data_IF_322016488830
#
_entry.id   IF_322016488830
#
_cell.length_a   1.000
_cell.length_b   1.000
_cell.length_c   1.000
_cell.angle_alpha   90.00
_cell.angle_beta   90.00
_cell.angle_gamma   90.00
#
_symmetry.space_group_name_H-M   'P 1'
#
loop_
_entity.id
_entity.type
_entity.pdbx_description
1 polymer ?
#
# COMPACT_ATOMS: atom_id res chain seq x y z
N UNK A 1 -16.91 -35.38 15.72
CA UNK A 1 -16.35 -34.57 15.11
C UNK A 1 -15.18 -34.79 14.14
N UNK A 2 -14.19 -35.65 14.62
CA UNK A 2 -12.90 -36.45 14.05
C UNK A 2 -13.51 -37.46 13.22
N UNK A 3 -14.82 -38.48 13.61
CA UNK A 3 -15.00 -39.53 13.08
C UNK A 3 -15.08 -39.98 11.63
N UNK A 4 -14.98 -39.13 11.14
CA UNK A 4 -15.17 -39.13 9.68
C UNK A 4 -13.49 -39.21 8.60
N UNK A 5 -12.87 -38.58 8.69
CA UNK A 5 -12.09 -37.95 8.30
C UNK A 5 -10.63 -37.72 9.06
N UNK A 6 -10.23 -38.33 10.55
CA UNK A 6 -8.91 -38.32 11.35
C UNK A 6 -8.23 -37.17 11.74
N UNK A 7 -8.95 -36.03 10.15
CA UNK A 7 -7.80 -34.95 10.58
C UNK A 7 -8.22 -33.66 11.54
N UNK A 8 -7.77 -33.83 12.65
CA UNK A 8 -7.88 -32.77 13.73
C UNK A 8 -8.40 -31.19 13.11
N UNK A 9 -9.84 -30.89 13.06
CA UNK A 9 -10.22 -29.25 12.98
C UNK A 9 -9.61 -28.57 14.50
N UNK A 10 -9.14 -27.52 14.42
CA UNK A 10 -8.30 -26.44 15.43
C UNK A 10 -9.52 -25.18 15.12
N UNK A 11 -9.87 -24.48 16.26
CA UNK A 11 -10.33 -23.22 16.09
C UNK A 11 -9.03 -22.29 15.82
N UNK A 12 -8.95 -21.40 14.62
CA UNK A 12 -8.14 -20.52 15.41
C UNK A 12 -8.04 -19.25 15.85
N UNK A 13 -9.50 -19.22 16.15
CA UNK A 13 -10.08 -18.23 16.93
C UNK A 13 -11.32 -17.48 16.14
N UNK A 14 -12.14 -16.49 16.98
CA UNK A 14 -13.63 -15.76 16.70
C UNK A 14 -13.66 -14.29 16.54
N UNK A 15 -13.50 -14.02 14.83
CA UNK A 15 -13.47 -12.80 14.94
C UNK A 15 -14.79 -11.95 14.98
N UNK A 16 -14.25 -10.90 15.61
CA UNK A 16 -15.37 -9.65 16.27
C UNK A 16 -16.03 -9.10 14.31
N UNK A 17 -14.94 -9.07 13.93
CA UNK A 17 -15.04 -8.45 12.22
C UNK A 17 -13.94 -9.47 11.47
N UNK A 18 -14.17 -9.66 10.16
CA UNK A 18 -13.55 -9.72 9.11
C UNK A 18 -14.04 -8.87 7.83
N UNK A 19 -12.94 -8.78 7.01
CA UNK A 19 -13.31 -8.48 5.30
C UNK A 19 -12.68 -9.51 4.56
N UNK A 20 -12.62 -9.74 3.32
CA UNK A 20 -12.40 -10.33 2.43
C UNK A 20 -12.25 -9.60 1.34
N UNK A 21 -11.21 -9.55 0.63
CA UNK A 21 -10.93 -8.85 -0.65
C UNK A 21 -10.85 -9.63 -2.18
N UNK A 22 -11.31 -8.65 -3.19
CA UNK A 22 -11.58 -9.35 -4.05
C UNK A 22 -9.90 -9.65 -5.02
N UNK A 23 -10.29 -10.04 -6.07
CA UNK A 23 -8.70 -10.95 -6.50
C UNK A 23 -8.80 -9.07 -7.33
N UNK A 24 -7.16 -9.04 -7.51
CA UNK A 24 -6.74 -7.59 -8.21
C UNK A 24 -6.86 -8.08 -10.06
N UNK A 25 -7.10 -9.47 -9.88
CA UNK A 25 -7.18 -9.98 -11.61
C UNK A 25 -8.81 -10.31 -12.26
N UNK A 26 -9.86 -10.33 -10.80
CA UNK A 26 -10.98 -10.85 -11.33
C UNK A 26 -11.54 -9.89 -10.29
N UNK A 27 -12.26 -8.98 -9.83
CA UNK A 27 -12.64 -8.42 -9.01
C UNK A 27 -14.34 -9.68 -8.75
N UNK A 28 -14.50 -10.59 -9.16
CA UNK A 28 -15.90 -11.06 -9.12
C UNK A 28 -15.62 -12.67 -8.37
N UNK A 29 -14.18 -12.44 -7.84
CA UNK A 29 -13.82 -13.81 -7.60
C UNK A 29 -13.17 -13.36 -6.21
N UNK A 30 -13.35 -13.86 -4.83
CA UNK A 30 -12.60 -13.71 -3.55
C UNK A 30 -11.80 -14.40 -3.74
N UNK A 31 -10.69 -14.39 -3.27
CA UNK A 31 -9.42 -14.55 -3.25
C UNK A 31 -9.14 -15.49 -1.65
N UNK A 32 -8.94 -16.27 -0.95
CA UNK A 32 -9.05 -16.82 0.01
C UNK A 32 -8.21 -16.33 0.72
N UNK A 33 -6.82 -16.12 0.24
CA UNK A 33 -5.79 -15.80 0.61
C UNK A 33 -5.74 -13.99 0.94
N UNK A 34 -6.50 -13.17 0.66
CA UNK A 34 -6.58 -11.81 0.59
C UNK A 34 -7.46 -11.14 1.74
N UNK A 35 -7.21 -11.36 3.36
CA UNK A 35 -8.35 -10.72 4.18
C UNK A 35 -7.29 -10.17 5.07
N UNK A 36 -8.26 -9.35 6.21
CA UNK A 36 -7.52 -8.76 7.71
C UNK A 36 -9.17 -8.55 8.19
N UNK A 37 -9.16 -9.19 9.57
CA UNK A 37 -9.72 -9.17 10.13
C UNK A 37 -9.16 -8.82 11.76
N UNK A 38 -10.34 -8.35 12.65
CA UNK A 38 -10.06 -8.61 14.25
C UNK A 38 -10.66 -9.48 14.81
N UNK A 39 -9.91 -10.87 15.88
CA UNK A 39 -10.62 -11.53 16.87
C UNK A 39 -11.56 -10.86 17.99
N UNK A 40 -11.91 -11.51 18.39
CA UNK A 40 -12.74 -10.96 19.71
C UNK A 40 -11.91 -10.70 21.06
N UNK A 41 -10.81 -11.21 20.99
CA UNK A 41 -9.19 -10.77 21.81
C UNK A 41 -8.51 -9.88 21.31
N UNK A 42 -9.09 -8.65 20.62
CA UNK A 42 -8.68 -7.65 20.39
C UNK A 42 -7.63 -7.97 18.99
N UNK A 43 -6.87 -9.10 18.82
CA UNK A 43 -5.88 -9.26 18.11
C UNK A 43 -6.12 -9.15 16.14
N UNK A 44 -5.28 -8.58 15.72
CA UNK A 44 -5.80 -8.55 14.46
C UNK A 44 -4.96 -9.47 13.41
N UNK A 45 -6.15 -10.04 12.93
CA UNK A 45 -5.03 -11.02 11.92
C UNK A 45 -5.39 -10.32 10.31
N UNK A 46 -3.84 -10.52 9.60
CA UNK A 46 -4.06 -9.66 8.33
C UNK A 46 -3.29 -11.48 7.24
N UNK A 47 -3.78 -11.11 5.84
CA UNK A 47 -3.49 -12.43 4.96
C UNK A 47 -3.72 -11.42 3.65
N UNK A 48 -2.19 -11.43 2.84
CA UNK A 48 -1.99 -11.23 1.68
C UNK A 48 -2.24 -9.50 1.00
N UNK A 49 -2.15 -8.94 2.37
CA UNK A 49 -2.15 -7.32 2.17
C UNK A 49 -0.73 -6.63 2.42
N UNK A 50 -0.52 -5.59 1.52
CA UNK A 50 0.63 -4.77 1.55
C UNK A 50 1.26 -5.01 3.05
N UNK A 51 1.33 -4.40 4.02
CA UNK A 51 1.52 -5.00 5.42
C UNK A 51 2.51 -6.19 5.20
N UNK A 52 2.14 -6.90 4.67
CA UNK A 52 2.68 -8.41 4.84
C UNK A 52 3.19 -8.97 3.72
N UNK A 53 3.70 -8.20 2.35
CA UNK A 53 4.58 -8.32 1.50
C UNK A 53 5.83 -7.50 1.40
N UNK A 54 7.13 -8.74 1.15
CA UNK A 54 8.12 -8.30 1.08
C UNK A 54 8.46 -6.70 0.72
N UNK A 55 8.07 -6.82 -0.51
CA UNK A 55 8.55 -5.69 -1.65
C UNK A 55 7.85 -4.72 -1.23
N UNK A 56 6.69 -4.12 -0.10
CA UNK A 56 6.49 -2.42 0.48
C UNK A 56 7.20 -2.08 0.90
N UNK A 57 7.10 -1.17 1.04
CA UNK A 57 8.60 -0.18 2.24
C UNK A 57 7.90 -0.41 3.71
N UNK A 58 8.71 0.05 4.72
CA UNK A 58 8.44 -0.07 5.56
C UNK A 58 7.16 0.64 6.37
N UNK A 59 7.53 1.79 5.70
CA UNK A 59 6.53 3.33 5.97
C UNK A 59 5.21 2.59 5.65
N UNK A 60 5.08 2.04 4.74
CA UNK A 60 3.68 1.90 4.51
C UNK A 60 3.00 0.73 4.75
N UNK A 61 4.04 -0.41 5.29
CA UNK A 61 3.59 -1.16 5.66
C UNK A 61 3.06 -1.11 7.08
N UNK A 62 3.69 0.24 7.68
CA UNK A 62 2.75 0.62 9.39
C UNK A 62 2.15 1.81 9.08
N UNK A 63 1.72 2.06 7.97
CA UNK A 63 0.43 2.73 7.86
C UNK A 63 -0.71 1.96 7.70
N UNK A 64 -0.44 1.51 7.00
CA UNK A 64 -1.76 0.19 7.16
C UNK A 64 -1.76 -0.80 7.86
N UNK A 65 -0.82 -0.77 8.97
CA UNK A 65 -1.14 -1.11 10.32
C UNK A 65 -1.88 -0.46 11.40
N UNK A 66 -1.37 0.74 11.31
CA UNK A 66 -1.81 2.01 12.08
C UNK A 66 -3.44 2.11 12.08
N UNK A 67 -3.88 2.01 10.72
CA UNK A 67 -4.99 2.19 10.01
C UNK A 67 -5.74 1.00 10.64
N UNK A 68 -5.31 -0.24 10.52
CA UNK A 68 -6.10 -1.56 11.11
C UNK A 68 -6.22 -1.44 12.34
N UNK A 69 -5.53 -0.70 13.31
CA UNK A 69 -5.46 -0.54 14.50
C UNK A 69 -6.76 0.41 14.66
N UNK A 70 -6.79 1.90 14.40
CA UNK A 70 -7.88 2.37 14.39
C UNK A 70 -8.90 2.10 14.08
N UNK A 71 -9.10 1.34 12.89
CA UNK A 71 -10.69 0.15 12.61
C UNK A 71 -11.07 -0.79 13.78
N UNK A 72 -9.41 -1.51 14.65
CA UNK A 72 -9.59 -2.15 15.81
C UNK A 72 -10.27 -1.94 16.86
N UNK A 73 -10.93 -0.43 16.86
CA UNK A 73 -11.95 0.18 18.06
C UNK A 73 -12.83 -0.44 17.71
N UNK A 74 -13.51 -0.48 16.57
CA UNK A 74 -14.73 -0.81 16.16
C UNK A 74 -15.43 -1.86 17.11
N UNK A 75 -16.38 -1.92 17.89
CA UNK A 75 -16.85 -3.04 18.64
C UNK A 75 -17.83 -4.43 17.68
N UNK A 76 -18.23 -3.78 16.37
CA UNK A 76 -18.54 -4.92 15.63
C UNK A 76 -18.56 -4.25 13.92
N UNK A 77 -18.57 -4.86 12.98
CA UNK A 77 -18.68 -4.62 11.43
C UNK A 77 -19.35 -3.35 10.98
N UNK A 78 -20.67 -3.32 11.58
CA UNK A 78 -21.57 -2.47 11.34
C UNK A 78 -21.08 -0.82 11.59
N UNK A 79 -20.39 -0.94 12.90
CA UNK A 79 -19.75 0.42 13.39
C UNK A 79 -18.50 1.04 12.33
N UNK A 80 -17.77 0.00 12.02
CA UNK A 80 -16.98 0.57 11.06
C UNK A 80 -16.69 1.57 9.96
N UNK A 81 -17.99 2.05 9.50
CA UNK A 81 -17.84 3.17 8.74
C UNK A 81 -18.13 4.15 9.75
N UNK A 82 -18.09 4.47 10.97
CA UNK A 82 -17.95 5.18 11.77
C UNK A 82 -16.44 5.86 11.83
N UNK A 83 -15.88 4.94 11.55
CA UNK A 83 -14.39 5.30 12.00
C UNK A 83 -13.44 6.35 10.58
N UNK A 84 -14.41 5.66 9.47
CA UNK A 84 -14.32 6.44 8.34
C UNK A 84 -13.69 7.67 7.98
N UNK A 85 -13.89 8.63 9.07
CA UNK A 85 -13.46 10.01 8.82
C UNK A 85 -11.90 9.86 9.45
N UNK A 86 -11.80 9.49 10.68
CA UNK A 86 -10.98 9.51 11.22
C UNK A 86 -9.28 8.46 10.53
N UNK A 87 -9.93 7.70 9.69
CA UNK A 87 -8.81 6.90 8.95
C UNK A 87 -8.74 7.30 7.66
N UNK A 88 -9.36 8.13 7.16
CA UNK A 88 -9.38 9.10 6.20
C UNK A 88 -8.00 10.35 6.23
N UNK A 89 -8.29 10.99 7.51
CA UNK A 89 -8.08 12.09 8.16
C UNK A 89 -6.04 11.52 8.68
N UNK A 90 -6.46 10.14 9.28
CA UNK A 90 -4.85 9.59 9.49
C UNK A 90 -3.89 9.19 8.00
N UNK A 91 -4.93 9.34 7.05
CA UNK A 91 -4.15 8.64 5.50
C UNK A 91 -3.66 10.15 4.82
N UNK A 92 -4.11 11.10 5.22
CA UNK A 92 -4.10 12.31 4.78
C UNK A 92 -2.73 12.96 5.31
N UNK A 93 -2.55 12.66 6.73
CA UNK A 93 -1.42 12.85 7.54
C UNK A 93 -0.10 12.24 7.34
N UNK A 94 -0.37 10.70 6.51
CA UNK A 94 1.00 10.07 6.29
C UNK A 94 0.88 10.74 5.11
N UNK A 95 0.16 10.88 4.28
CA UNK A 95 1.00 11.14 2.57
C UNK A 95 1.56 12.89 2.92
N UNK A 96 1.08 13.51 4.22
CA UNK A 96 1.92 14.77 4.08
C UNK A 96 2.89 14.72 4.50
N UNK A 97 3.11 14.15 5.88
CA UNK A 97 4.75 13.36 5.91
C UNK A 97 5.48 13.16 5.28
N UNK A 98 4.85 12.11 4.16
CA UNK A 98 5.62 11.60 2.73
C UNK A 98 5.86 13.01 1.91
N UNK A 99 5.12 13.85 2.06
CA UNK A 99 5.36 14.75 0.49
C UNK A 99 6.65 16.03 1.34
N UNK A 100 6.35 16.20 2.54
CA UNK A 100 7.26 17.02 3.46
C UNK A 100 8.79 16.47 3.66
N UNK A 101 8.48 15.40 3.29
CA UNK A 101 10.28 14.82 3.27
C UNK A 101 10.63 14.27 4.65
N UNK A 102 9.54 14.60 5.57
CA UNK A 102 9.80 13.65 7.07
C UNK A 102 9.50 12.08 7.35
N UNK A 103 9.88 11.64 6.09
CA UNK A 103 10.03 9.76 6.31
C UNK A 103 11.21 9.88 5.79
N UNK A 104 12.31 8.99 6.70
CA UNK A 104 13.20 8.13 6.27
C UNK A 104 13.64 7.90 5.21
N UNK A 105 15.15 7.73 4.55
CA UNK A 105 14.86 7.07 3.26
C UNK A 105 14.99 5.22 4.07
N UNK A 106 15.39 4.79 4.97
CA UNK A 106 15.34 3.32 5.07
C UNK A 106 13.88 3.16 5.28
N UNK A 107 12.89 4.00 5.92
CA UNK A 107 11.74 3.68 5.57
C UNK A 107 10.86 3.67 4.38
N UNK A 108 11.60 3.91 3.02
CA UNK A 108 10.98 4.09 1.62
C UNK A 108 11.69 2.77 0.81
N UNK A 109 12.46 2.13 1.59
CA UNK A 109 13.17 1.26 1.34
C UNK A 109 11.96 -0.08 0.74
N UNK A 110 12.28 -0.31 -1.19
CA UNK A 110 11.66 -1.48 -1.35
C UNK A 110 12.64 -2.83 -1.69
N UNK A 111 11.82 -3.49 -1.62
CA UNK A 111 12.83 -4.85 -1.60
C UNK A 111 12.27 -5.90 -2.28
N UNK A 112 13.10 -6.21 -3.56
CA UNK A 112 12.45 -7.08 -4.43
C UNK A 112 13.56 -8.16 -4.44
N UNK A 113 13.17 -9.70 -5.51
CA UNK A 113 13.99 -10.72 -5.31
C UNK A 113 14.22 -10.15 -7.27
N UNK A 114 15.45 -10.22 -7.70
CA UNK A 114 15.83 -10.65 -8.59
C UNK A 114 15.30 -12.17 -9.36
N UNK A 115 14.68 -11.98 -10.20
CA UNK A 115 13.46 -13.15 -10.75
C UNK A 115 14.63 -13.92 -12.10
N UNK A 116 15.23 -13.30 -12.46
CA UNK A 116 15.77 -13.94 -13.88
C UNK A 116 17.19 -13.01 -13.91
N UNK A 117 18.05 -13.39 -15.21
CA UNK A 117 19.62 -12.53 -15.20
C UNK A 117 19.01 -11.16 -15.80
N UNK A 118 19.84 -10.29 -15.82
CA UNK A 118 19.30 -8.72 -16.60
C UNK A 118 19.71 -8.97 -18.21
N UNK A 119 19.93 -9.96 -18.84
CA UNK A 119 20.23 -9.96 -20.15
C UNK A 119 18.73 -10.80 -20.46
N UNK A 120 17.94 -11.29 -19.63
CA UNK A 120 16.85 -11.77 -20.08
C UNK A 120 15.64 -10.79 -20.09
N UNK A 121 15.70 -9.86 -19.66
CA UNK A 121 14.59 -9.20 -19.56
C UNK A 121 14.57 -7.82 -20.96
N UNK A 122 13.42 -7.60 -21.65
CA UNK A 122 13.20 -7.39 -22.76
C UNK A 122 13.07 -5.38 -21.89
N UNK A 123 12.75 -5.39 -20.79
CA UNK A 123 12.68 -3.83 -19.92
C UNK A 123 12.95 -4.73 -18.74
N UNK A 124 14.35 -3.98 -18.49
CA UNK A 124 14.84 -3.92 -16.90
C UNK A 124 13.67 -3.45 -15.80
N UNK A 125 13.29 -4.14 -14.88
CA UNK A 125 12.44 -4.41 -13.97
C UNK A 125 12.97 -2.95 -12.76
N UNK A 126 12.90 -2.42 -11.49
CA UNK A 126 13.29 -2.04 -10.76
C UNK A 126 14.72 -2.73 -9.96
N UNK A 127 13.96 -4.09 -9.88
CA UNK A 127 15.15 -4.73 -8.79
C UNK A 127 16.63 -4.76 -9.92
N UNK A 128 16.11 -5.49 -11.41
CA UNK A 128 17.41 -5.59 -12.44
C UNK A 128 17.73 -4.21 -12.82
N UNK A 129 17.44 -2.81 -12.77
CA UNK A 129 17.97 -1.84 -12.63
C UNK A 129 19.11 -1.51 -11.67
N UNK A 130 18.87 -1.77 -10.39
CA UNK A 130 19.34 -1.72 -9.09
C UNK A 130 20.41 -2.59 -9.28
N UNK A 131 19.89 -3.97 -9.78
CA UNK A 131 21.32 -4.43 -9.71
C UNK A 131 22.30 -4.27 -10.64
N UNK A 132 22.26 -3.56 -11.52
CA UNK A 132 22.60 -2.84 -12.68
C UNK A 132 23.39 -1.89 -12.48
N UNK A 133 22.89 -1.09 -10.98
CA UNK A 133 23.88 -0.25 -10.75
C UNK A 133 25.04 -0.92 -9.24
N UNK A 134 24.53 -1.88 -8.87
CA UNK A 134 25.66 -2.77 -7.78
C UNK A 134 26.81 -3.18 -8.74
N UNK A 135 26.89 -3.95 -9.62
CA UNK A 135 27.58 -4.56 -10.79
C UNK A 135 28.28 -3.31 -11.01
N UNK A 136 27.70 -2.29 -11.49
CA UNK A 136 28.97 -1.44 -12.54
C UNK A 136 29.76 -0.68 -11.28
N UNK A 137 30.07 -0.87 -9.84
CA UNK A 137 30.87 -0.91 -8.45
C UNK A 137 31.47 -2.09 -8.14
N UNK A 138 31.11 -3.39 -9.06
CA UNK A 138 32.09 -4.44 -8.71
C UNK A 138 31.22 -5.30 -7.83
N UNK A 139 30.16 -4.76 -7.61
CA UNK A 139 29.14 -5.98 -6.51
C UNK A 139 28.28 -7.17 -6.90
N UNK A 140 28.68 -8.21 -7.00
CA UNK A 140 27.44 -9.00 -7.39
C UNK A 140 25.95 -9.74 -6.79
N UNK A 141 25.44 -9.49 -7.09
CA UNK A 141 23.83 -9.85 -7.00
C UNK A 141 23.31 -11.20 -8.07
N UNK A 142 23.01 -12.49 -7.25
CA UNK A 142 22.87 -13.91 -8.23
C UNK A 142 21.20 -13.76 -8.24
N UNK A 143 21.21 -14.17 -9.05
CA UNK A 143 19.67 -14.79 -9.50
C UNK A 143 18.97 -15.70 -7.85
N UNK A 144 18.15 -15.01 -7.97
CA UNK A 144 16.93 -15.67 -6.49
C UNK A 144 17.60 -14.74 -5.20
N UNK A 145 18.37 -14.00 -5.40
CA UNK A 145 18.78 -12.88 -3.98
C UNK A 145 18.02 -12.25 -4.37
N UNK A 146 17.42 -10.98 -3.40
CA UNK A 146 16.92 -9.83 -2.47
C UNK A 146 17.97 -8.31 -3.19
N UNK A 147 17.24 -7.12 -3.67
CA UNK A 147 18.03 -6.05 -3.96
C UNK A 147 16.78 -5.05 -3.04
N UNK A 148 17.32 -3.91 -2.61
CA UNK A 148 16.73 -3.21 -1.96
C UNK A 148 17.27 -1.78 -2.89
N UNK A 149 16.32 -1.46 -3.04
CA UNK A 149 16.41 0.12 -3.76
C UNK A 149 15.46 0.87 -3.50
N UNK A 150 15.52 2.35 -3.38
CA UNK A 150 14.53 3.46 -3.52
C UNK A 150 14.42 3.69 -4.60
N UNK A 151 12.90 4.49 -5.39
CA UNK A 151 12.32 5.04 -6.14
C UNK A 151 13.18 6.54 -6.54
N UNK A 152 13.33 7.00 -7.31
CA UNK A 152 14.01 8.22 -7.44
C UNK A 152 13.01 8.42 -8.82
N UNK A 153 13.51 10.05 -9.40
CA UNK A 153 12.51 10.66 -10.70
C UNK A 153 14.12 10.97 -11.36
N UNK A 154 13.74 9.94 -12.67
CA UNK A 154 14.38 10.67 -14.11
C UNK A 154 15.07 9.17 -14.26
N UNK A 155 16.06 8.97 -15.47
CA UNK A 155 16.37 7.73 -15.54
C UNK A 155 17.75 7.37 -14.47
N UNK A 156 17.76 6.17 -13.72
CA UNK A 156 17.26 5.32 -13.96
C UNK A 156 16.10 4.44 -13.04
N UNK A 157 15.22 5.81 -12.61
CA UNK A 157 14.23 5.61 -12.13
C UNK A 157 14.05 4.77 -10.28
N UNK A 158 15.32 4.49 -10.06
CA UNK A 158 15.67 3.58 -8.92
C UNK A 158 17.24 4.21 -8.32
N UNK A 159 17.37 3.85 -7.06
CA UNK A 159 18.63 3.78 -6.32
C UNK A 159 19.33 2.87 -5.58
N UNK A 160 20.02 1.69 -5.95
CA UNK A 160 20.55 0.85 -5.15
C UNK A 160 20.70 1.37 -3.68
N UNK A 161 20.73 0.71 -2.64
CA UNK A 161 20.57 0.65 -1.34
C UNK A 161 21.78 0.76 -0.78
N UNK A 162 22.76 -0.29 -1.83
CA UNK A 162 23.92 -0.81 -0.62
C UNK A 162 24.90 -0.07 -1.77
N UNK A 163 25.03 1.08 -2.71
CA UNK A 163 26.09 1.72 -3.17
C UNK A 163 26.15 2.43 -2.14
N UNK A 164 27.65 3.03 -2.58
CA UNK A 164 28.38 4.12 -1.19
C UNK A 164 27.68 4.96 -0.59
N UNK A 165 26.94 5.99 -2.14
CA UNK A 165 26.52 7.06 -1.75
C UNK A 165 24.96 6.55 -1.45
N UNK A 166 24.44 7.47 -0.63
CA UNK A 166 22.62 7.93 -0.89
C UNK A 166 21.79 8.60 -1.48
N UNK A 167 20.93 8.87 -2.02
CA UNK A 167 20.62 9.15 -3.13
C UNK A 167 20.08 10.80 -1.44
N UNK A 168 20.07 11.95 -2.59
CA UNK A 168 19.42 13.17 -2.35
C UNK A 168 18.11 13.17 -1.74
N UNK A 169 17.58 13.07 -0.67
CA UNK A 169 15.52 13.46 -0.62
C UNK A 169 15.19 13.84 -2.16
N UNK A 170 15.72 14.96 -2.42
CA UNK A 170 15.06 15.68 -3.47
C UNK A 170 14.93 14.75 -4.73
N UNK A 171 16.16 13.45 -5.02
CA UNK A 171 15.75 13.18 -6.16
C UNK A 171 14.63 12.42 -6.00
N UNK A 172 13.88 11.79 -4.77
CA UNK A 172 12.83 11.01 -4.64
C UNK A 172 11.84 10.66 -5.37
N UNK A 173 10.67 9.88 -5.80
CA UNK A 173 9.71 9.60 -6.72
C UNK A 173 8.71 9.72 -5.59
N UNK A 174 8.27 10.63 -5.18
CA UNK A 174 7.27 10.92 -3.99
C UNK A 174 5.95 10.45 -4.26
N UNK A 175 5.77 11.12 -5.55
CA UNK A 175 4.30 10.82 -6.21
C UNK A 175 4.31 9.17 -6.12
N UNK A 176 5.21 8.49 -6.39
CA UNK A 176 5.26 6.85 -6.58
C UNK A 176 5.13 6.17 -5.44
N UNK A 177 5.56 7.12 -4.64
CA UNK A 177 5.47 6.76 -2.88
C UNK A 177 3.88 6.69 -2.36
N UNK A 178 3.14 7.65 -2.85
CA UNK A 178 2.30 8.52 -2.64
C UNK A 178 1.15 7.49 -3.24
N UNK A 179 1.55 6.92 -4.20
CA UNK A 179 0.35 5.78 -5.29
C UNK A 179 0.58 4.42 -4.46
N UNK A 180 1.94 4.32 -3.80
CA UNK A 180 1.95 3.00 -3.20
C UNK A 180 1.22 3.05 -1.97
N UNK A 181 1.53 4.20 -1.26
CA UNK A 181 0.79 4.28 0.08
C UNK A 181 -1.22 4.66 -0.36
N UNK A 182 -1.71 5.08 -1.22
CA UNK A 182 -3.12 5.40 -1.94
C UNK A 182 -3.38 3.59 -1.93
N UNK A 183 -2.72 2.91 -2.72
CA UNK A 183 -3.32 1.35 -2.94
C UNK A 183 -3.10 0.52 -1.31
N UNK A 184 -2.35 1.29 -0.28
CA UNK A 184 -2.49 0.41 0.94
C UNK A 184 -3.85 1.10 1.43
N UNK A 185 -4.07 1.91 1.07
CA UNK A 185 -5.08 2.58 1.86
C UNK A 185 -6.31 2.17 1.21
N UNK A 186 -6.75 2.02 -0.23
CA UNK A 186 -7.73 1.63 -0.41
C UNK A 186 -8.15 -0.04 -0.60
N UNK A 187 -7.21 -0.69 -0.40
CA UNK A 187 -6.48 -2.24 0.47
C UNK A 187 -7.86 -2.52 1.35
N UNK A 188 -7.65 -1.29 2.29
CA UNK A 188 -8.32 -1.20 3.63
C UNK A 188 -9.80 -0.42 3.94
N UNK A 189 -9.72 0.59 2.92
CA UNK A 189 -11.11 1.04 2.75
C UNK A 189 -12.14 0.64 1.45
N UNK A 190 -11.82 -0.12 0.49
CA UNK A 190 -12.61 -0.82 -0.04
C UNK A 190 -13.63 -1.25 0.39
N UNK A 191 -13.67 -2.74 1.42
CA UNK A 191 -14.70 -3.03 1.84
C UNK A 191 -15.91 -2.78 2.46
N UNK A 192 -15.54 -1.51 3.34
CA UNK A 192 -16.31 0.09 3.52
C UNK A 192 -16.91 0.55 2.67
N UNK A 193 -17.05 0.07 1.21
CA UNK A 193 -17.73 0.62 -0.06
C UNK A 193 -16.72 2.03 -0.64
N UNK A 194 -15.70 2.26 0.11
CA UNK A 194 -14.75 3.18 -0.80
C UNK A 194 -14.42 3.18 -2.34
N UNK A 195 -14.60 3.43 -3.21
CA UNK A 195 -14.09 3.68 -4.19
C UNK A 195 -12.43 4.09 -4.49
N UNK A 196 -12.04 3.79 -5.23
CA UNK A 196 -10.85 4.02 -5.24
C UNK A 196 -10.57 5.59 -6.10
N UNK A 197 -11.34 5.76 -6.86
CA UNK A 197 -11.17 7.14 -7.53
C UNK A 197 -11.83 8.50 -5.94
N UNK A 198 -12.70 7.96 -5.43
CA UNK A 198 -13.62 8.75 -4.49
C UNK A 198 -12.04 9.36 -3.23
N UNK A 199 -11.65 7.91 -2.95
CA UNK A 199 -10.24 8.24 -2.20
C UNK A 199 -9.36 8.98 -2.79
N UNK A 200 -8.87 8.68 -3.72
CA UNK A 200 -7.86 9.18 -4.35
C UNK A 200 -8.07 10.97 -4.09
N UNK A 201 -9.51 11.57 -4.85
CA UNK A 201 -10.11 12.82 -4.24
C UNK A 201 -10.35 13.44 -3.18
N UNK A 202 -10.18 11.91 -2.43
CA UNK A 202 -9.94 12.73 -0.61
C UNK A 202 -8.69 12.73 0.01
N UNK A 203 -7.62 12.20 -0.61
CA UNK A 203 -6.49 12.57 -0.31
C UNK A 203 -5.90 13.43 -1.18
N UNK A 204 -6.02 13.66 -2.45
CA UNK A 204 -4.97 14.63 -3.06
C UNK A 204 -5.90 15.61 -3.45
N UNK A 205 -6.75 16.07 -2.89
CA UNK A 205 -7.31 17.59 -2.96
C UNK A 205 -7.66 18.08 -1.92
N UNK A 206 -7.22 17.85 -0.92
CA UNK A 206 -7.39 18.12 0.77
C UNK A 206 -8.68 18.71 0.80
N UNK A 207 -9.92 17.63 0.04
CA UNK A 207 -10.80 17.65 0.04
C UNK A 207 -11.26 17.20 1.23
N UNK A 208 -12.34 17.66 2.30
CA UNK A 208 -12.34 16.93 3.48
C UNK A 208 -13.65 15.68 3.19
N UNK A 209 -13.88 14.67 4.11
CA UNK A 209 -14.54 13.88 3.49
C UNK A 209 -16.04 14.46 3.61
N UNK A 210 -16.66 14.03 2.48
CA UNK A 210 -17.95 15.18 2.40
C UNK A 210 -19.39 14.32 2.31
N UNK A 211 -19.17 13.21 2.32
CA UNK A 211 -20.30 12.13 2.21
C UNK A 211 -19.88 10.50 2.33
N UNK A 212 -20.78 9.85 3.07
CA UNK A 212 -20.75 8.18 3.14
C UNK A 212 -20.81 7.69 1.61
N UNK A 213 -19.71 6.44 1.39
CA UNK A 213 -19.63 5.93 0.55
C UNK A 213 -20.47 5.67 0.04
N UNK A 214 -21.15 5.25 -1.09
CA UNK A 214 -22.27 5.13 -2.17
C UNK A 214 -23.16 6.17 -1.90
N UNK A 215 -23.38 7.50 -1.60
CA UNK A 215 -23.79 8.54 -1.29
C UNK A 215 -23.43 9.22 -2.67
N UNK A 216 -22.04 9.58 -2.95
CA UNK A 216 -21.53 10.38 -4.28
C UNK A 216 -22.43 10.04 -5.45
N UNK A 217 -23.63 10.57 -5.65
CA UNK A 217 -23.92 11.27 -6.74
C UNK A 217 -23.19 11.66 -7.90
N UNK A 218 -23.13 10.78 -8.88
CA UNK A 218 -22.72 11.55 -10.66
C UNK A 218 -22.87 12.86 -10.91
N UNK A 219 -23.47 13.76 -9.95
CA UNK A 219 -23.73 15.13 -10.55
C UNK A 219 -22.62 15.85 -10.15
N UNK A 220 -21.58 16.57 -10.95
CA UNK A 220 -20.66 17.45 -10.82
C UNK A 220 -19.47 17.71 -9.83
N UNK A 221 -18.21 16.53 -10.91
CA UNK A 221 -17.02 17.32 -10.75
C UNK A 221 -16.79 18.37 -11.78
N UNK A 222 -16.44 19.26 -11.65
CA UNK A 222 -15.54 20.42 -12.41
C UNK A 222 -14.67 19.42 -13.23
N UNK A 223 -14.92 19.20 -14.21
CA UNK A 223 -13.65 19.18 -15.31
C UNK A 223 -12.49 20.72 -15.41
N UNK A 224 -11.72 20.50 -14.87
CA UNK A 224 -10.68 21.75 -14.69
C UNK A 224 -11.21 23.00 -15.23
N UNK A 225 -10.89 24.27 -14.52
CA UNK A 225 -10.87 25.42 -15.35
C UNK A 225 -9.83 26.03 -13.69
N UNK A 226 -8.82 26.91 -14.21
CA UNK A 226 -8.32 27.98 -13.91
C UNK A 226 -6.97 28.22 -14.33
N UNK A 227 -7.17 29.12 -15.34
CA UNK A 227 -5.79 30.23 -15.82
C UNK A 227 -6.89 31.47 -16.19
N UNK A 228 -7.12 32.40 -15.35
CA UNK A 228 -6.53 33.68 -15.50
C UNK A 228 -5.47 33.91 -15.68
N UNK A 229 -5.52 34.79 -17.37
CA UNK A 229 -4.43 35.28 -17.34
C UNK A 229 -4.72 36.66 -17.81
N UNK A 230 -4.72 37.94 -16.85
CA UNK A 230 -5.39 39.54 -17.11
C UNK A 230 -3.77 40.04 -17.89
N UNK A 231 -4.12 40.77 -19.32
CA UNK A 231 -3.77 42.08 -19.28
C UNK A 231 -4.69 42.18 -20.19
#
# INVERSE_FOLDING_TARGET
MVDRTGLPIGLDGIYRWIAFLPSKTNPRVPVANRFFGVFQDGRIKMRGIEARRRDTPPFIKKAQRDALELLAQAPDAEQLKAYLPKVVEFWQDRLDDLRSGQVPLERLLVTQKLSRELEQYKVPSPAARAVAQLQAVGKEVKVGQYVRFLYTIGEPGVHAWDLPQHPDSGCLDLDRYAELLLRAAHTILQPLGVKEETLRWWLYSNAGYGAPPGELREKGLPLFTTQTISR
#
